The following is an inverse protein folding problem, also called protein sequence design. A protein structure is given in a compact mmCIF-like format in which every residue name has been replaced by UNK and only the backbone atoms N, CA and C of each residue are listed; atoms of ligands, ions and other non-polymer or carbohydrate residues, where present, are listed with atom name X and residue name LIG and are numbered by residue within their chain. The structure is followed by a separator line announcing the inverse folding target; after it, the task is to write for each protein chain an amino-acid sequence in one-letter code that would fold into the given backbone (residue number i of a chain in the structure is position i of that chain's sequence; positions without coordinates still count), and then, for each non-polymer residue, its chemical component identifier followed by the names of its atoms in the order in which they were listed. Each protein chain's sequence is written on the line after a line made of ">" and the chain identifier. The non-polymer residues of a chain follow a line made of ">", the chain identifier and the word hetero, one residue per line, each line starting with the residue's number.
data_IF_145646216331
#
_entry.id   IF_145646216331
#
_cell.length_a   1.000
_cell.length_b   1.000
_cell.length_c   1.000
_cell.angle_alpha   90.00
_cell.angle_beta   90.00
_cell.angle_gamma   90.00
#
_symmetry.space_group_name_H-M   'P 1'
#
loop_
_entity.id
_entity.type
_entity.pdbx_description
1 polymer ?
#
# COMPACT_ATOMS: atom_id res chain seq x y z
N UNK A 1 23.42 -36.86 -45.50
CA UNK A 1 22.73 -37.29 -44.12
C UNK A 1 22.54 -36.04 -43.93
N UNK A 2 21.43 -35.41 -43.96
CA UNK A 2 20.60 -33.88 -43.98
C UNK A 2 20.96 -33.78 -41.95
N UNK A 3 21.90 -32.88 -41.79
CA UNK A 3 21.63 -32.02 -40.21
C UNK A 3 20.66 -31.70 -39.82
N UNK A 4 19.93 -32.09 -38.54
CA UNK A 4 18.85 -32.13 -37.64
C UNK A 4 19.21 -30.37 -37.10
N UNK A 5 17.92 -29.60 -37.49
CA UNK A 5 17.72 -28.11 -36.74
C UNK A 5 17.73 -28.35 -35.48
N UNK A 6 18.83 -27.69 -34.65
CA UNK A 6 18.94 -27.24 -32.92
C UNK A 6 17.81 -26.46 -32.96
N UNK A 7 17.19 -26.81 -31.76
CA UNK A 7 15.65 -26.06 -30.75
C UNK A 7 16.35 -24.76 -30.35
N UNK A 8 15.80 -23.90 -31.12
CA UNK A 8 16.27 -22.82 -30.44
C UNK A 8 15.29 -22.27 -29.32
N UNK A 9 15.78 -22.36 -28.06
CA UNK A 9 14.84 -22.44 -26.89
C UNK A 9 14.43 -20.63 -26.66
N UNK A 10 13.13 -20.04 -26.34
CA UNK A 10 13.02 -19.20 -26.88
C UNK A 10 13.64 -18.21 -25.35
N UNK A 11 14.19 -17.10 -25.90
CA UNK A 11 15.49 -16.38 -24.88
C UNK A 11 13.92 -15.77 -24.07
N UNK A 12 14.23 -16.04 -23.07
CA UNK A 12 13.74 -15.40 -21.74
C UNK A 12 13.20 -13.82 -21.66
N UNK A 13 12.18 -13.06 -22.19
CA UNK A 13 11.30 -11.81 -22.39
C UNK A 13 11.92 -11.36 -20.75
N UNK A 14 13.07 -10.73 -21.08
CA UNK A 14 13.92 -9.91 -20.03
C UNK A 14 12.48 -8.91 -19.78
N UNK A 15 11.68 -9.42 -18.31
CA UNK A 15 10.63 -8.09 -18.14
C UNK A 15 11.13 -6.56 -17.80
N UNK A 16 11.33 -5.71 -18.66
CA UNK A 16 12.01 -4.56 -18.63
C UNK A 16 11.85 -4.21 -16.99
N UNK A 17 13.07 -4.10 -16.47
CA UNK A 17 12.39 -3.80 -15.01
C UNK A 17 12.48 -2.37 -15.29
N UNK A 18 11.68 -1.32 -15.26
CA UNK A 18 11.54 -0.07 -15.01
C UNK A 18 12.14 0.83 -14.41
N UNK A 19 13.38 1.29 -14.90
CA UNK A 19 14.35 2.16 -14.65
C UNK A 19 13.96 2.91 -13.16
N UNK A 20 14.37 2.17 -11.94
CA UNK A 20 13.86 2.52 -10.98
C UNK A 20 14.67 4.23 -10.59
N UNK A 21 13.81 5.21 -10.95
CA UNK A 21 14.17 6.49 -11.32
C UNK A 21 13.90 6.99 -9.52
N UNK A 22 15.23 7.85 -8.98
CA UNK A 22 15.04 8.14 -8.32
C UNK A 22 14.31 9.60 -7.90
N UNK A 23 13.75 10.04 -9.07
CA UNK A 23 13.15 11.34 -9.31
C UNK A 23 11.30 11.13 -9.69
N UNK A 24 11.14 9.87 -9.64
CA UNK A 24 9.58 9.52 -9.30
C UNK A 24 9.24 7.66 -10.28
N UNK A 25 8.30 7.31 -10.23
CA UNK A 25 8.12 5.70 -10.63
C UNK A 25 6.34 5.88 -11.80
N UNK A 26 7.03 5.19 -12.41
CA UNK A 26 5.85 5.34 -14.12
C UNK A 26 5.39 4.38 -13.93
N UNK A 27 3.53 3.83 -14.04
CA UNK A 27 3.51 2.21 -14.34
C UNK A 27 2.04 2.40 -15.08
N UNK A 28 1.41 1.27 -15.32
CA UNK A 28 0.10 1.02 -15.35
C UNK A 28 -1.07 1.43 -14.92
N UNK A 29 -0.92 2.12 -14.09
CA UNK A 29 -1.97 3.29 -12.71
C UNK A 29 -1.35 4.68 -12.92
N UNK A 30 -0.68 4.81 -13.44
CA UNK A 30 -0.15 6.13 -13.32
C UNK A 30 1.15 6.71 -13.05
N UNK A 31 1.62 8.49 -13.13
CA UNK A 31 2.77 8.27 -12.60
C UNK A 31 3.02 8.92 -11.26
N UNK A 32 4.29 8.87 -10.38
CA UNK A 32 4.36 9.34 -9.32
C UNK A 32 5.33 9.73 -9.22
N UNK A 33 5.21 11.37 -8.78
CA UNK A 33 6.82 12.15 -8.63
C UNK A 33 6.65 12.61 -7.02
N UNK A 34 7.64 13.77 -6.97
CA UNK A 34 7.89 14.38 -5.51
C UNK A 34 6.45 14.99 -5.36
N UNK A 35 6.30 16.05 -6.38
CA UNK A 35 4.92 16.88 -5.68
C UNK A 35 3.32 16.37 -5.59
N UNK A 36 3.30 14.56 -6.36
CA UNK A 36 2.53 13.87 -6.08
C UNK A 36 2.11 12.91 -7.52
N UNK A 37 1.24 12.65 -7.18
CA UNK A 37 0.37 11.14 -7.75
C UNK A 37 -0.47 11.66 -9.19
N UNK A 38 -0.49 11.48 -10.04
CA UNK A 38 -1.08 11.38 -11.59
C UNK A 38 -1.71 9.75 -11.83
N UNK A 39 -3.10 9.81 -11.51
CA UNK A 39 -3.50 8.35 -12.10
C UNK A 39 -3.66 8.63 -13.50
N UNK A 40 -4.30 6.90 -13.84
CA UNK A 40 -4.87 7.01 -14.95
C UNK A 40 -6.09 7.68 -15.66
N UNK A 41 -6.94 7.88 -14.46
CA UNK A 41 -7.78 8.87 -14.69
C UNK A 41 -8.23 9.90 -14.58
N UNK A 42 -6.58 10.53 -14.54
CA UNK A 42 -6.65 12.03 -14.50
C UNK A 42 -6.79 12.71 -13.31
N UNK A 43 -6.88 11.33 -12.14
CA UNK A 43 -6.98 12.11 -10.79
C UNK A 43 -5.84 12.76 -10.67
N UNK A 44 -5.37 13.65 -9.51
CA UNK A 44 -4.36 13.99 -9.34
C UNK A 44 -4.36 14.16 -6.90
N UNK A 45 -3.14 13.99 -6.84
CA UNK A 45 -2.90 13.75 -5.46
C UNK A 45 -1.58 14.53 -5.32
N UNK A 46 -2.05 15.60 -4.67
CA UNK A 46 -0.53 16.68 -4.67
C UNK A 46 -0.24 16.29 -2.75
N UNK A 47 1.05 16.34 -2.83
CA UNK A 47 1.90 16.11 -1.86
C UNK A 47 1.70 17.29 -0.80
N UNK A 48 1.73 17.36 0.48
CA UNK A 48 2.15 19.01 1.12
C UNK A 48 3.49 18.86 0.73
N UNK A 49 4.13 20.39 1.38
CA UNK A 49 5.56 20.44 1.24
C UNK A 49 5.81 19.51 2.20
N UNK A 50 5.86 19.29 3.44
CA UNK A 50 6.49 18.25 4.24
C UNK A 50 6.91 16.78 3.85
N UNK A 51 5.96 16.50 3.23
CA UNK A 51 5.83 15.36 2.95
C UNK A 51 7.08 14.97 1.40
N UNK A 52 6.76 15.94 0.61
CA UNK A 52 7.76 16.35 -0.96
C UNK A 52 9.43 16.32 -0.16
N UNK A 53 9.22 17.05 0.61
CA UNK A 53 10.96 16.98 1.25
C UNK A 53 11.30 15.84 2.18
N UNK A 54 10.88 15.04 3.07
CA UNK A 54 10.74 13.74 3.22
C UNK A 54 11.03 12.68 2.41
N UNK A 55 10.69 12.53 1.08
CA UNK A 55 11.06 11.53 0.36
C UNK A 55 12.67 11.36 -0.13
N UNK A 56 12.86 9.81 0.34
CA UNK A 56 13.58 9.35 -0.04
C UNK A 56 14.02 8.47 -1.70
N UNK A 57 13.14 7.67 -1.40
CA UNK A 57 13.10 7.11 -2.88
C UNK A 57 10.98 6.26 -3.21
N UNK A 58 11.21 5.93 -4.35
CA UNK A 58 10.11 5.65 -4.72
C UNK A 58 10.20 4.09 -5.26
N UNK A 59 9.22 3.00 -4.65
CA UNK A 59 8.95 1.90 -5.25
C UNK A 59 7.53 1.34 -5.53
N UNK A 60 7.50 -0.29 -5.96
CA UNK A 60 6.79 -0.61 -6.59
C UNK A 60 4.72 -0.81 -5.98
N UNK A 61 5.92 -0.72 -4.87
CA UNK A 61 4.86 -0.52 -3.46
C UNK A 61 3.87 0.40 -2.68
N UNK A 62 5.07 1.51 -2.90
CA UNK A 62 5.23 2.58 -2.01
C UNK A 62 6.14 3.72 -2.32
N UNK A 63 6.29 4.67 -1.06
CA UNK A 63 6.94 5.74 -1.00
C UNK A 63 7.91 5.97 0.07
N UNK A 64 9.64 5.57 0.39
CA UNK A 64 10.57 5.98 1.46
C UNK A 64 10.41 7.18 1.78
N UNK A 65 10.29 7.54 3.27
CA UNK A 65 11.00 8.52 3.38
C UNK A 65 11.70 8.61 4.26
N UNK A 66 12.45 9.98 4.70
CA UNK A 66 13.54 9.94 5.36
C UNK A 66 13.48 9.40 6.54
N UNK A 67 12.71 10.43 7.53
CA UNK A 67 12.09 10.38 8.33
C UNK A 67 10.89 10.17 8.60
N UNK A 68 9.94 8.70 9.28
CA UNK A 68 8.78 8.22 9.30
C UNK A 68 8.60 7.01 8.65
N UNK A 69 7.26 6.09 8.92
CA UNK A 69 7.07 5.18 8.66
C UNK A 69 7.03 5.18 6.75
N UNK A 70 6.98 4.35 6.21
CA UNK A 70 7.11 3.80 4.42
C UNK A 70 5.31 4.27 3.73
N UNK A 71 5.05 4.95 2.89
CA UNK A 71 4.06 5.32 2.66
C UNK A 71 3.84 4.16 1.87
N UNK A 72 2.78 3.03 2.07
CA UNK A 72 2.08 2.17 1.17
C UNK A 72 1.37 2.20 -0.33
N UNK A 73 1.27 1.78 -1.23
CA UNK A 73 0.59 2.29 -2.42
C UNK A 73 -0.15 1.32 -2.89
N UNK A 74 -1.71 1.06 -2.81
CA UNK A 74 -2.47 0.16 -3.69
C UNK A 74 -1.92 -0.06 -5.26
N UNK A 75 -2.79 -0.71 -6.10
CA UNK A 75 -2.29 -1.21 -7.26
C UNK A 75 -3.12 0.40 -7.71
N UNK A 76 -3.45 0.72 -7.53
CA UNK A 76 -4.41 2.16 -8.13
C UNK A 76 -3.63 3.59 -7.94
N UNK A 77 -2.51 3.15 -7.10
CA UNK A 77 -1.55 4.71 -6.77
C UNK A 77 -2.46 5.39 -5.59
N UNK A 78 -3.06 4.70 -5.01
CA UNK A 78 -3.75 4.95 -3.11
C UNK A 78 -2.97 4.75 -2.24
N UNK A 79 -2.87 5.93 -1.53
CA UNK A 79 -1.55 5.91 -0.34
C UNK A 79 -2.56 5.26 0.53
N UNK A 80 -1.79 3.92 0.87
CA UNK A 80 -2.66 3.22 2.08
C UNK A 80 -1.28 2.88 3.34
N UNK A 81 -1.33 3.80 4.00
CA UNK A 81 -0.61 3.69 5.20
C UNK A 81 -1.04 4.93 5.83
N UNK A 82 -1.33 5.87 5.66
CA UNK A 82 -1.87 7.07 6.79
C UNK A 82 -3.11 7.00 6.95
N UNK A 83 -3.41 5.46 7.11
CA UNK A 83 -4.56 5.10 8.06
C UNK A 83 -4.90 5.37 9.32
N UNK A 84 -5.59 6.62 9.73
CA UNK A 84 -6.11 6.59 11.48
C UNK A 84 -6.48 5.30 11.47
N UNK A 85 -7.64 4.58 10.77
CA UNK A 85 -8.30 3.38 10.44
C UNK A 85 -7.47 2.37 10.89
N UNK A 86 -8.43 1.16 11.70
CA UNK A 86 -8.38 -0.11 11.68
C UNK A 86 -7.62 -1.13 10.28
N UNK A 87 -6.92 -1.59 9.74
CA UNK A 87 -6.80 -2.55 9.13
C UNK A 87 -7.88 -3.80 9.35
N UNK A 88 -8.66 -4.02 8.67
CA UNK A 88 -9.35 -5.53 8.60
C UNK A 88 -9.26 -6.08 8.26
N UNK A 89 -9.08 -7.31 8.45
CA UNK A 89 -9.01 -8.64 7.45
C UNK A 89 -10.02 -9.37 7.62
N UNK A 90 -10.23 -10.83 6.96
CA UNK A 90 -11.38 -11.80 7.08
C UNK A 90 -11.61 -11.88 8.33
N UNK A 91 -10.18 -12.19 9.20
CA UNK A 91 -10.10 -12.93 10.21
C UNK A 91 -9.55 -12.27 11.64
N UNK A 92 -9.53 -11.14 11.25
CA UNK A 92 -8.52 -10.06 12.31
C UNK A 92 -8.92 -9.14 11.93
N UNK A 93 -7.94 -8.20 13.10
CA UNK A 93 -7.46 -6.39 12.63
C UNK A 93 -6.31 -6.09 13.28
N UNK A 94 -5.78 -5.55 12.92
CA UNK A 94 -5.03 -4.47 13.11
C UNK A 94 -5.11 -3.00 13.39
N UNK A 95 -5.45 -2.94 15.05
CA UNK A 95 -5.89 -1.32 15.09
C UNK A 95 -4.89 0.09 14.66
N UNK A 96 -5.67 1.22 14.39
CA UNK A 96 -4.75 2.06 14.61
C UNK A 96 -3.54 2.05 14.97
N UNK A 97 -3.42 2.00 16.81
CA UNK A 97 -2.69 2.12 17.80
C UNK A 97 -1.81 0.81 17.34
N UNK A 98 -1.69 -0.05 16.23
CA UNK A 98 -0.75 -1.00 16.43
C UNK A 98 -1.11 -2.74 17.21
N UNK A 99 -2.36 -2.63 18.08
CA UNK A 99 -2.98 -3.95 18.94
C UNK A 99 -3.68 -4.73 17.56
N UNK A 100 -3.24 -6.15 17.22
CA UNK A 100 -3.38 -6.97 16.81
C UNK A 100 -4.85 -7.67 17.51
N UNK A 101 -5.92 -7.71 16.48
CA UNK A 101 -6.91 -8.84 16.84
C UNK A 101 -7.05 -9.45 16.13
N UNK A 102 -7.43 -10.76 16.72
CA UNK A 102 -8.22 -11.79 15.98
C UNK A 102 -9.39 -12.04 16.18
N UNK A 103 -10.61 -12.24 15.13
CA UNK A 103 -12.12 -11.92 14.98
C UNK A 103 -12.24 -13.44 16.01
N UNK A 104 -13.47 -13.77 16.64
CA UNK A 104 -13.77 -15.16 17.24
C UNK A 104 -14.91 -15.77 15.74
N UNK A 105 -14.99 -15.30 14.86
CA UNK A 105 -16.13 -15.24 13.88
C UNK A 105 -15.06 -14.99 12.59
N UNK A 106 -15.38 -15.50 11.52
CA UNK A 106 -14.85 -15.26 10.54
C UNK A 106 -15.74 -13.92 9.88
N UNK A 107 -15.23 -12.96 9.17
CA UNK A 107 -15.89 -11.43 8.78
C UNK A 107 -16.31 -10.72 9.47
N UNK A 108 -16.24 -10.73 10.92
CA UNK A 108 -16.86 -9.90 11.93
C UNK A 108 -16.17 -8.08 11.27
N UNK A 109 -17.30 -7.50 11.24
CA UNK A 109 -17.10 -6.50 11.00
C UNK A 109 -17.22 -5.60 12.34
N UNK A 110 -16.71 -4.13 11.92
CA UNK A 110 -16.42 -3.12 13.05
C UNK A 110 -18.03 -2.69 13.00
N UNK A 111 -19.19 -2.57 14.23
CA UNK A 111 -19.88 -1.85 14.13
C UNK A 111 -19.84 -0.40 14.80
N UNK A 112 -19.03 -0.06 15.24
CA UNK A 112 -18.83 1.31 16.26
C UNK A 112 -17.27 1.66 16.60
N UNK A 113 -16.70 2.69 15.97
CA UNK A 113 -15.57 3.15 16.58
C UNK A 113 -15.76 4.49 17.46
N UNK A 114 -15.78 4.32 18.58
CA UNK A 114 -16.00 5.71 19.58
C UNK A 114 -14.93 5.79 20.23
N UNK A 115 -14.89 6.83 20.90
CA UNK A 115 -13.87 7.55 21.75
C UNK A 115 -13.42 7.01 22.70
N UNK A 116 -13.87 6.04 23.62
CA UNK A 116 -13.18 4.73 24.27
C UNK A 116 -12.76 3.40 24.05
N UNK A 117 -13.54 3.12 22.84
CA UNK A 117 -13.59 1.42 22.10
C UNK A 117 -14.50 1.34 20.87
N UNK A 118 -14.21 0.17 20.57
CA UNK A 118 -14.81 -0.45 18.81
C UNK A 118 -15.70 -1.31 19.29
N UNK A 119 -16.84 -1.45 18.91
CA UNK A 119 -17.71 -2.54 19.26
C UNK A 119 -17.66 -3.37 17.59
N UNK A 120 -17.80 -4.78 17.97
CA UNK A 120 -17.63 -5.41 16.82
C UNK A 120 -18.80 -6.50 16.49
N UNK A 121 -19.46 -6.83 14.86
CA UNK A 121 -20.30 -7.51 14.77
C UNK A 121 -20.63 -8.72 15.42
N UNK A 122 -19.66 -9.37 16.03
CA UNK A 122 -20.07 -10.70 17.11
C UNK A 122 -20.03 -10.50 18.69
N UNK A 123 -20.79 -8.85 18.80
CA UNK A 123 -20.63 -8.27 20.30
C UNK A 123 -19.50 -8.03 21.04
N UNK A 124 -17.97 -8.29 20.27
CA UNK A 124 -17.05 -8.30 21.05
C UNK A 124 -16.57 -6.33 21.45
N UNK A 125 -15.88 -6.08 22.56
CA UNK A 125 -15.71 -4.82 22.83
C UNK A 125 -14.33 -5.03 22.97
N UNK A 126 -13.37 -3.61 22.15
CA UNK A 126 -12.30 -3.88 22.59
C UNK A 126 -11.79 -1.76 22.87
N UNK A 127 -11.09 -2.18 23.90
CA UNK A 127 -11.21 -0.80 24.63
C UNK A 127 -9.63 -0.50 24.02
N UNK A 128 -9.61 1.45 23.47
CA UNK A 128 -8.48 1.90 23.27
C UNK A 128 -7.89 2.00 24.51
N UNK A 129 -6.33 2.19 24.47
CA UNK A 129 -6.11 2.91 25.37
C UNK A 129 -5.90 3.84 25.67
N UNK A 130 -5.78 4.41 27.10
CA UNK A 130 -5.56 5.99 27.64
C UNK A 130 -4.84 6.57 27.00
N UNK A 131 -4.99 7.76 26.75
CA UNK A 131 -4.32 8.75 25.81
C UNK A 131 -3.57 9.72 27.53
#
# INVERSE_FOLDING_TARGET
>A
MKADPVDRQPKSVGREQAKRSTDGLVNNAGNIGRSGIVRKDGTIELFGHDMAHEILSFGPSGIILKNGPPIHLDENLKMTGRSKRHIVGPTGMITSWGQIVQFREPFTTVVSDGPSGIVLSDGQNIQKPAV
#
